data_IF_120050009065
#
_entry.id   IF_120050009065
#
_cell.length_a   1.000
_cell.length_b   1.000
_cell.length_c   1.000
_cell.angle_alpha   90.00
_cell.angle_beta   90.00
_cell.angle_gamma   90.00
#
_symmetry.space_group_name_H-M   'P 1'
#
loop_
_entity.id
_entity.type
_entity.pdbx_description
1 polymer ?
#
# COMPACT_ATOMS: atom_id res chain seq x y z
N UNK A 1 -8.26 -22.17 7.97
CA UNK A 1 -7.08 -22.56 7.86
C UNK A 1 -6.30 -21.14 8.17
N UNK A 2 -5.95 -20.01 7.65
CA UNK A 2 -4.95 -19.19 7.91
C UNK A 2 -4.85 -18.82 9.54
N UNK A 3 -5.99 -18.55 10.11
CA UNK A 3 -5.94 -18.43 11.87
C UNK A 3 -5.47 -19.20 12.39
N UNK A 4 -5.47 -20.74 12.22
CA UNK A 4 -5.26 -21.77 12.69
C UNK A 4 -3.99 -22.01 12.64
N UNK A 5 -3.05 -21.76 11.41
CA UNK A 5 -1.75 -21.30 11.04
C UNK A 5 -1.19 -20.04 11.88
N UNK A 6 -1.87 -19.08 12.29
CA UNK A 6 -1.21 -18.16 13.22
C UNK A 6 -1.10 -18.26 14.28
N UNK A 7 -2.18 -19.29 14.59
CA UNK A 7 -1.75 -19.40 16.10
C UNK A 7 -1.10 -20.74 16.70
N UNK A 8 -0.75 -21.43 15.85
CA UNK A 8 0.75 -22.68 16.14
C UNK A 8 1.75 -22.17 15.90
N UNK A 9 2.20 -21.32 15.66
CA UNK A 9 4.01 -21.06 15.72
C UNK A 9 3.90 -19.82 16.86
N UNK A 10 4.74 -19.75 17.58
CA UNK A 10 5.17 -19.00 18.76
C UNK A 10 5.91 -17.54 18.23
N UNK A 11 4.67 -16.81 17.01
CA UNK A 11 5.14 -15.29 16.61
C UNK A 11 3.93 -14.43 17.21
N UNK A 12 4.95 -13.09 17.59
CA UNK A 12 4.21 -11.97 18.05
C UNK A 12 2.59 -12.00 16.99
N UNK A 13 2.49 -12.20 16.22
CA UNK A 13 1.14 -12.65 15.52
C UNK A 13 0.36 -13.16 16.13
N UNK A 14 0.35 -14.37 16.90
CA UNK A 14 -0.33 -14.80 18.52
C UNK A 14 -0.89 -14.12 19.16
N UNK A 15 -0.01 -13.46 19.58
CA UNK A 15 -1.05 -12.46 20.49
C UNK A 15 -1.53 -11.44 19.86
N UNK A 16 -1.84 -10.92 19.18
CA UNK A 16 -2.16 -10.07 18.38
C UNK A 16 -3.45 -10.57 18.28
N UNK A 17 -3.82 -12.25 17.57
CA UNK A 17 -5.20 -12.63 17.04
C UNK A 17 -5.79 -13.16 18.15
N UNK A 18 -5.38 -13.22 19.31
CA UNK A 18 -5.78 -13.49 21.05
C UNK A 18 -5.88 -12.33 21.19
N UNK A 19 -5.35 -11.41 21.56
CA UNK A 19 -6.13 -9.90 21.93
C UNK A 19 -7.45 -9.77 20.95
N UNK A 20 -7.46 -9.71 19.72
CA UNK A 20 -8.56 -9.57 18.94
C UNK A 20 -9.19 -10.19 19.19
N UNK A 21 -9.38 -11.45 19.58
CA UNK A 21 -10.62 -12.64 19.83
C UNK A 21 -11.06 -12.34 21.05
N UNK A 22 -10.05 -12.21 22.19
CA UNK A 22 -10.53 -11.61 24.02
C UNK A 22 -11.67 -10.31 23.63
N UNK A 23 -11.24 -9.22 23.00
CA UNK A 23 -11.72 -8.06 22.74
C UNK A 23 -12.61 -8.45 22.16
N UNK A 24 -13.18 -9.18 21.20
CA UNK A 24 -14.61 -9.88 20.48
C UNK A 24 -15.24 -10.42 21.49
N UNK A 25 -14.69 -11.29 22.23
CA UNK A 25 -15.66 -11.81 22.81
C UNK A 25 -16.17 -11.00 24.19
N UNK A 26 -15.79 -9.94 24.98
CA UNK A 26 -16.17 -8.76 25.89
C UNK A 26 -17.02 -7.60 25.40
N UNK A 27 -18.35 -8.28 25.69
CA UNK A 27 -19.59 -7.97 25.19
C UNK A 27 -20.07 -6.21 24.87
N UNK A 28 -19.07 -5.60 25.52
CA UNK A 28 -18.70 -4.25 25.41
C UNK A 28 -17.72 -3.43 24.25
N UNK A 29 -17.06 -4.34 24.09
CA UNK A 29 -15.69 -3.97 22.88
C UNK A 29 -15.96 -4.56 21.75
N UNK A 30 -17.16 -4.77 21.12
CA UNK A 30 -17.32 -5.26 19.37
C UNK A 30 -17.47 -4.25 18.55
N UNK A 31 -18.30 -3.04 19.14
CA UNK A 31 -18.59 -2.13 18.21
C UNK A 31 -17.21 -0.89 18.47
N UNK A 32 -16.19 -0.97 19.12
CA UNK A 32 -15.14 0.14 19.06
C UNK A 32 -14.18 -1.18 18.36
N UNK A 33 -13.64 -2.54 18.21
CA UNK A 33 -13.26 -3.17 17.07
C UNK A 33 -13.50 -2.95 15.96
N UNK A 34 -14.81 -3.02 15.78
CA UNK A 34 -15.12 -2.77 14.39
C UNK A 34 -15.23 -1.50 13.69
N UNK A 35 -15.21 -0.60 14.76
CA UNK A 35 -15.19 0.94 13.80
C UNK A 35 -13.80 1.25 13.75
N UNK A 36 -12.75 0.97 14.42
CA UNK A 36 -11.37 0.75 14.55
C UNK A 36 -11.06 -0.09 13.19
N UNK A 37 -11.07 -1.01 13.21
CA UNK A 37 -10.78 -2.11 11.97
C UNK A 37 -11.34 -0.98 10.47
N UNK A 38 -12.48 -0.80 10.95
CA UNK A 38 -13.22 -0.26 9.75
C UNK A 38 -12.67 1.30 9.07
N UNK A 39 -11.70 2.17 10.42
CA UNK A 39 -11.25 3.20 10.00
C UNK A 39 -10.00 3.11 9.03
N UNK A 40 -8.96 1.59 10.11
CA UNK A 40 -7.46 1.24 9.68
C UNK A 40 -7.70 1.04 8.04
N UNK A 41 -8.57 0.16 8.02
CA UNK A 41 -8.81 -0.61 6.65
C UNK A 41 -9.07 0.38 5.97
N UNK A 42 -10.07 1.21 5.96
CA UNK A 42 -10.40 2.65 4.99
C UNK A 42 -8.84 3.43 4.88
N UNK A 43 -8.22 3.63 5.55
CA UNK A 43 -7.15 4.28 5.65
C UNK A 43 -5.96 3.56 4.87
N UNK A 44 -5.81 2.58 4.90
CA UNK A 44 -4.84 1.65 4.43
C UNK A 44 -5.20 1.33 3.06
N UNK A 45 -6.69 1.60 2.52
CA UNK A 45 -6.75 1.45 0.78
C UNK A 45 -6.66 2.83 0.42
N UNK A 46 -6.73 3.90 0.83
CA UNK A 46 -6.40 5.51 0.54
C UNK A 46 -5.49 5.24 0.31
N UNK A 47 -4.08 4.97 1.27
CA UNK A 47 -2.89 4.35 0.96
C UNK A 47 -2.65 4.32 -0.25
N UNK A 48 -2.78 2.77 -0.73
CA UNK A 48 -3.01 2.31 -1.90
C UNK A 48 -3.30 2.95 -2.88
N UNK A 49 -4.57 3.66 -2.60
CA UNK A 49 -5.42 4.10 -3.86
C UNK A 49 -3.82 5.71 -4.21
N UNK A 50 -3.66 5.96 -3.52
CA UNK A 50 -2.78 7.04 -3.45
C UNK A 50 -1.36 6.54 -4.22
N UNK A 51 -0.41 5.30 -3.43
CA UNK A 51 0.21 5.09 -4.44
C UNK A 51 -0.12 4.55 -5.79
N UNK A 52 -0.69 3.67 -6.21
CA UNK A 52 -1.36 3.44 -7.49
C UNK A 52 -1.36 4.75 -8.04
N UNK A 53 -1.92 5.77 -7.84
CA UNK A 53 -2.02 7.12 -8.85
C UNK A 53 -0.51 7.79 -8.94
N UNK A 54 0.04 7.46 -7.83
CA UNK A 54 0.94 8.03 -8.44
C UNK A 54 2.12 7.18 -9.15
N UNK A 55 2.09 5.93 -9.07
CA UNK A 55 2.74 5.27 -10.49
C UNK A 55 1.28 5.67 -11.51
N UNK A 56 0.66 5.64 -11.57
CA UNK A 56 -0.40 5.60 -12.91
C UNK A 56 -0.03 6.94 -13.46
N UNK A 57 0.96 8.50 -12.61
CA UNK A 57 1.08 9.46 -12.79
C UNK A 57 2.74 9.25 -13.61
N UNK A 58 3.40 8.38 -12.96
CA UNK A 58 4.48 8.14 -13.35
C UNK A 58 4.37 7.51 -14.73
N UNK A 59 3.61 6.45 -15.36
CA UNK A 59 3.39 5.72 -16.21
C UNK A 59 2.72 6.67 -17.70
N UNK A 60 2.12 7.29 -17.00
CA UNK A 60 1.45 8.98 -17.90
C UNK A 60 2.58 10.10 -18.58
N UNK A 61 3.08 10.73 -17.42
CA UNK A 61 4.30 11.72 -17.21
C UNK A 61 5.37 10.23 -18.37
N UNK A 62 5.47 9.18 -17.85
CA UNK A 62 6.22 8.22 -18.62
C UNK A 62 5.95 7.67 -20.41
N UNK A 63 4.86 8.33 -20.29
CA UNK A 63 5.07 8.84 -21.95
C UNK A 63 5.53 10.11 -22.27
N UNK A 64 7.06 9.84 -22.22
CA UNK A 64 7.78 11.16 -22.60
C UNK A 64 7.41 11.64 -23.82
N UNK A 65 7.01 13.03 -22.98
CA UNK A 65 6.46 14.15 -24.24
C UNK A 65 7.05 14.41 -25.20
N UNK A 66 6.27 14.10 -26.66
CA UNK A 66 7.21 14.35 -27.42
C UNK A 66 8.56 15.52 -27.92
N UNK A 67 8.54 16.62 -27.06
CA UNK A 67 9.30 17.46 -26.99
C UNK A 67 10.62 17.44 -26.06
N UNK A 68 10.34 16.58 -25.28
CA UNK A 68 11.64 16.27 -24.23
C UNK A 68 12.01 15.02 -25.17
N UNK A 69 11.73 14.10 -25.45
CA UNK A 69 12.34 12.73 -26.89
C UNK A 69 13.34 13.49 -27.74
N UNK A 70 12.88 14.99 -28.90
CA UNK A 70 13.74 16.06 -29.65
C UNK A 70 15.01 15.92 -28.75
N UNK A 71 14.56 17.15 -27.56
CA UNK A 71 15.29 17.61 -26.88
C UNK A 71 16.99 16.95 -26.23
N UNK A 72 16.31 15.57 -26.02
CA UNK A 72 17.38 14.63 -25.22
C UNK A 72 17.90 13.88 -26.68
N UNK A 73 17.20 13.78 -27.98
CA UNK A 73 17.83 12.99 -29.18
C UNK A 73 18.96 14.37 -29.66
N UNK A 74 18.78 15.39 -29.51
CA UNK A 74 19.23 16.65 -29.92
C UNK A 74 20.36 16.57 -29.27
N UNK A 75 20.77 16.92 -27.91
CA UNK A 75 21.68 16.86 -26.49
C UNK A 75 22.60 15.33 -27.03
N UNK A 76 22.05 14.88 -27.07
CA UNK A 76 22.93 12.82 -27.28
C UNK A 76 23.86 13.03 -28.51
N UNK A 77 22.88 14.12 -29.59
CA UNK A 77 23.68 13.82 -30.89
C UNK A 77 25.02 15.24 -30.86
N UNK A 78 24.52 16.19 -30.27
CA UNK A 78 25.57 17.69 -29.86
C UNK A 78 26.84 16.84 -29.01
N UNK A 79 26.03 16.32 -28.40
CA UNK A 79 27.56 15.13 -27.17
C UNK A 79 28.23 14.37 -28.10
N UNK A 80 27.96 13.46 -28.95
CA UNK A 80 28.74 12.83 -29.93
C UNK A 80 29.31 13.35 -31.17
N UNK A 81 28.86 14.23 -31.46
CA UNK A 81 29.25 15.38 -32.66
C UNK A 81 30.58 15.69 -32.74
N UNK A 82 30.67 16.45 -30.94
CA UNK A 82 31.61 17.48 -30.77
C UNK A 82 32.63 16.35 -30.10
#
# INVERSE_FOLDING_TARGET
MAVIMVLSFKTPLRKLTLMVLDRVKRGRGPLMVKTVAATIAVVMISSVYSMMTIQKRWIDDGSANPTEQILMVKHLLEATLM
#
